data_IF_523021123192
#
_entry.id   IF_523021123192
#
_cell.length_a   1.000
_cell.length_b   1.000
_cell.length_c   1.000
_cell.angle_alpha   90.00
_cell.angle_beta   90.00
_cell.angle_gamma   90.00
#
_symmetry.space_group_name_H-M   'P 1'
#
loop_
_entity.id
_entity.type
_entity.pdbx_description
1 polymer ?
#
# COMPACT_ATOMS: atom_id res chain seq x y z
N UNK A 1 -15.46 -30.49 29.49
CA UNK A 1 -16.60 -29.84 29.37
C UNK A 1 -15.71 -28.42 30.23
N UNK A 2 -15.65 -27.50 29.49
CA UNK A 2 -15.36 -25.94 30.61
C UNK A 2 -16.09 -25.58 31.56
N UNK A 3 -15.92 -26.17 32.91
CA UNK A 3 -16.68 -25.33 33.63
C UNK A 3 -17.48 -23.83 34.22
N UNK A 4 -18.70 -23.83 34.48
CA UNK A 4 -18.78 -22.21 34.23
C UNK A 4 -18.20 -21.38 35.24
N UNK A 5 -17.48 -21.74 35.57
CA UNK A 5 -16.64 -20.13 36.49
C UNK A 5 -14.92 -20.14 35.69
N UNK A 6 -14.81 -21.09 34.43
CA UNK A 6 -13.71 -20.82 33.31
C UNK A 6 -14.39 -19.81 32.49
N UNK A 7 -15.84 -19.48 31.88
CA UNK A 7 -16.14 -19.03 31.10
C UNK A 7 -16.86 -17.66 31.60
N UNK A 8 -17.10 -17.28 32.92
CA UNK A 8 -17.05 -16.09 33.22
C UNK A 8 -15.33 -15.11 33.71
N UNK A 9 -14.44 -16.03 33.91
CA UNK A 9 -12.91 -15.42 34.03
C UNK A 9 -12.42 -15.16 32.45
N UNK A 10 -12.94 -15.63 31.52
CA UNK A 10 -12.21 -15.40 30.02
C UNK A 10 -13.41 -14.34 29.29
N UNK A 11 -14.80 -14.07 29.98
CA UNK A 11 -15.41 -13.02 29.30
C UNK A 11 -15.53 -11.71 30.35
N UNK A 12 -15.03 -11.59 31.78
CA UNK A 12 -14.25 -10.58 32.18
C UNK A 12 -12.69 -10.04 31.92
N UNK A 13 -11.75 -11.06 31.03
CA UNK A 13 -11.18 -10.30 30.49
C UNK A 13 -10.92 -10.10 28.95
N UNK A 14 -11.93 -10.24 28.55
CA UNK A 14 -12.15 -10.03 26.84
C UNK A 14 -12.39 -8.34 27.31
N UNK A 15 -13.84 -8.06 28.22
CA UNK A 15 -14.05 -7.04 28.55
C UNK A 15 -13.26 -5.74 28.83
N UNK A 16 -12.07 -6.27 29.70
CA UNK A 16 -11.06 -4.70 29.90
C UNK A 16 -10.10 -4.21 29.22
N UNK A 17 -9.99 -5.07 28.46
CA UNK A 17 -8.55 -4.93 27.49
C UNK A 17 -8.87 -3.92 26.30
N UNK A 18 -10.25 -3.88 25.75
CA UNK A 18 -10.27 -2.59 25.16
C UNK A 18 -10.33 -1.40 25.81
N UNK A 19 -11.01 -1.65 26.89
CA UNK A 19 -11.48 -0.03 27.61
C UNK A 19 -9.86 0.54 28.05
N UNK A 20 -8.86 -0.21 28.14
CA UNK A 20 -7.97 0.32 29.35
C UNK A 20 -6.91 1.00 28.32
N UNK A 21 -6.68 0.31 26.47
CA UNK A 21 -6.05 0.58 25.61
C UNK A 21 -6.38 2.11 24.99
N UNK A 22 -8.01 2.06 24.65
CA UNK A 22 -8.59 3.20 24.75
C UNK A 22 -8.40 4.71 25.27
N UNK A 23 -8.53 4.26 26.65
CA UNK A 23 -8.66 5.25 27.83
C UNK A 23 -6.85 5.60 28.13
N UNK A 24 -6.15 4.35 27.74
CA UNK A 24 -4.07 5.33 27.40
C UNK A 24 -4.07 5.94 26.19
N UNK A 25 -4.72 6.25 24.87
CA UNK A 25 -5.01 6.47 23.60
C UNK A 25 -5.52 7.95 24.06
N UNK A 26 -6.76 7.59 24.81
CA UNK A 26 -7.51 9.20 25.24
C UNK A 26 -6.19 10.17 26.52
N UNK A 27 -5.60 9.69 27.21
CA UNK A 27 -4.90 9.76 28.22
C UNK A 27 -3.39 10.45 27.84
N UNK A 28 -2.65 9.66 26.73
CA UNK A 28 -1.73 10.45 25.35
C UNK A 28 -2.26 11.42 24.45
N UNK A 29 -3.96 11.31 24.34
CA UNK A 29 -4.00 13.10 23.69
C UNK A 29 -4.00 14.22 24.84
N UNK A 30 -4.29 13.97 26.05
CA UNK A 30 -4.80 15.03 26.90
C UNK A 30 -3.44 15.84 27.15
N UNK A 31 -2.31 14.47 27.11
CA UNK A 31 -0.66 15.40 27.61
C UNK A 31 -0.35 15.72 26.19
N UNK A 32 -0.56 15.82 25.21
CA UNK A 32 -0.25 16.78 24.15
C UNK A 32 -0.76 17.85 23.42
N UNK A 33 -0.63 18.62 24.58
CA UNK A 33 -0.57 20.02 23.96
C UNK A 33 0.61 20.07 23.94
N UNK A 34 1.29 20.64 22.96
CA UNK A 34 2.41 20.93 22.60
C UNK A 34 2.75 22.48 23.20
N UNK A 35 3.59 22.44 23.91
CA UNK A 35 4.55 23.50 24.73
C UNK A 35 5.96 23.57 23.64
N UNK A 36 5.34 23.82 22.46
CA UNK A 36 7.13 23.63 21.35
C UNK A 36 7.67 25.37 20.78
N UNK A 37 8.63 25.02 20.68
CA UNK A 37 8.66 25.83 19.64
C UNK A 37 7.97 26.51 18.41
N UNK A 38 7.31 27.74 17.98
CA UNK A 38 6.94 27.96 16.65
C UNK A 38 7.50 28.00 15.61
N UNK A 39 7.55 26.90 14.87
CA UNK A 39 8.45 27.42 13.35
C UNK A 39 7.65 29.12 12.64
N UNK A 40 8.86 29.42 12.33
CA UNK A 40 8.29 30.21 11.29
C UNK A 40 8.37 29.75 9.95
N UNK A 41 7.25 30.03 9.28
CA UNK A 41 7.22 28.87 8.05
C UNK A 41 6.38 30.19 6.74
N UNK A 42 6.36 31.06 7.41
CA UNK A 42 6.10 32.75 6.16
C UNK A 42 6.67 32.99 5.52
N UNK A 43 8.28 32.72 5.88
CA UNK A 43 9.10 32.67 3.79
C UNK A 43 9.42 31.31 3.29
N UNK A 44 8.49 30.26 3.79
CA UNK A 44 8.84 28.97 2.82
C UNK A 44 7.41 29.44 1.61
N UNK A 45 8.14 28.80 0.39
CA UNK A 45 7.00 29.02 -0.77
C UNK A 45 6.13 27.42 -0.14
N UNK A 46 4.51 27.97 -1.04
CA UNK A 46 4.07 27.02 -0.50
C UNK A 46 3.15 26.50 -1.83
N UNK A 47 3.06 25.27 -2.15
CA UNK A 47 2.42 24.63 -2.99
C UNK A 47 1.24 23.68 -2.63
N UNK A 48 0.11 23.86 -3.60
CA UNK A 48 -1.27 22.54 -3.18
C UNK A 48 -0.63 21.95 -4.35
N UNK A 49 -1.38 20.37 -4.27
CA UNK A 49 -0.59 19.37 -4.68
C UNK A 49 -2.20 18.71 -4.76
N UNK A 50 -2.98 17.71 -6.23
CA UNK A 50 -3.56 17.33 -6.05
C UNK A 50 -3.91 16.11 -6.17
N UNK A 51 -4.39 14.98 -5.16
CA UNK A 51 -3.73 13.78 -5.21
C UNK A 51 -4.60 12.84 -6.30
N UNK A 52 -3.90 11.71 -6.85
CA UNK A 52 -4.35 10.96 -7.70
C UNK A 52 -4.58 9.93 -7.65
N UNK A 53 -5.35 8.90 -7.86
CA UNK A 53 -5.62 6.99 -7.96
C UNK A 53 -4.88 6.54 -8.31
N UNK A 54 -4.35 5.87 -7.46
CA UNK A 54 -3.54 4.52 -7.91
C UNK A 54 -4.24 3.99 -9.07
N UNK A 55 -3.30 3.50 -9.63
CA UNK A 55 -1.55 3.08 -9.77
C UNK A 55 -0.94 3.95 -10.33
N UNK A 56 -1.79 5.56 -10.63
CA UNK A 56 -0.85 6.43 -10.90
C UNK A 56 -0.61 7.37 -9.65
N UNK A 57 0.58 8.61 -9.65
CA UNK A 57 0.78 9.38 -8.95
C UNK A 57 1.06 10.45 -9.35
N UNK A 58 0.32 11.95 -8.51
CA UNK A 58 0.86 13.21 -9.00
C UNK A 58 2.08 13.11 -9.54
N UNK A 59 1.95 14.30 -10.58
CA UNK A 59 3.14 14.93 -11.08
C UNK A 59 3.88 15.45 -10.28
N UNK A 60 5.37 14.74 -9.94
CA UNK A 60 6.59 15.61 -9.42
C UNK A 60 7.57 15.72 -10.28
N UNK A 61 8.56 16.17 -9.66
CA UNK A 61 10.26 16.27 -10.15
C UNK A 61 11.28 15.23 -9.31
N UNK A 62 11.86 14.10 -10.02
CA UNK A 62 12.57 13.19 -9.55
C UNK A 62 14.16 13.76 -8.43
N UNK A 63 14.48 15.58 -9.19
CA UNK A 63 15.51 15.96 -8.11
C UNK A 63 14.77 17.43 -7.99
N UNK A 64 15.39 18.19 -6.73
CA UNK A 64 14.29 19.13 -6.03
C UNK A 64 14.85 19.99 -7.03
N UNK A 65 13.73 21.00 -7.34
CA UNK A 65 14.15 22.28 -8.58
C UNK A 65 14.33 23.63 -7.42
N UNK A 66 13.98 23.33 -5.84
CA UNK A 66 13.69 24.71 -4.91
C UNK A 66 14.16 24.03 -3.68
N UNK A 67 14.21 25.13 -2.73
CA UNK A 67 14.76 25.13 -1.55
C UNK A 67 13.84 24.52 -1.21
N UNK A 68 13.25 23.94 0.37
CA UNK A 68 12.67 23.71 1.04
C UNK A 68 11.03 24.02 1.27
N UNK A 69 9.88 23.71 0.74
CA UNK A 69 8.53 24.54 0.87
C UNK A 69 7.79 23.49 1.54
N UNK A 70 6.36 24.29 1.64
CA UNK A 70 5.18 23.61 2.53
C UNK A 70 4.42 23.05 1.19
N UNK A 71 4.26 21.39 1.10
CA UNK A 71 3.66 20.96 0.32
C UNK A 71 2.31 20.54 0.98
N UNK A 72 0.95 21.02 0.61
CA UNK A 72 -0.46 21.46 0.83
C UNK A 72 -1.23 20.17 -0.21
N UNK A 73 -1.86 19.12 0.69
CA UNK A 73 -2.62 18.54 0.03
C UNK A 73 -3.76 18.34 1.02
N UNK A 74 -4.89 17.60 0.46
CA UNK A 74 -6.69 17.93 0.93
C UNK A 74 -6.71 15.94 1.09
N UNK A 75 -7.17 15.51 1.66
CA UNK A 75 -7.35 14.43 1.83
C UNK A 75 -9.11 13.96 2.71
N UNK A 76 -9.78 13.73 1.82
CA UNK A 76 -11.59 13.23 2.15
C UNK A 76 -11.44 11.52 2.44
N UNK A 77 -12.10 11.17 3.61
CA UNK A 77 -12.25 9.98 4.55
C UNK A 77 -13.70 9.54 3.53
N UNK A 78 -13.87 8.69 2.98
CA UNK A 78 -15.18 8.08 2.61
C UNK A 78 -15.36 6.47 2.87
N UNK A 79 -16.07 6.43 3.58
CA UNK A 79 -16.76 5.03 4.17
C UNK A 79 -18.22 4.57 2.61
N UNK A 80 -17.71 4.04 2.16
CA UNK A 80 -18.33 3.58 0.95
C UNK A 80 -18.52 1.76 0.52
N UNK A 81 -19.87 1.22 -0.01
CA UNK A 81 -19.78 0.02 -0.25
C UNK A 81 -18.87 -0.25 -1.82
N UNK A 82 -17.97 -1.23 -1.75
CA UNK A 82 -16.65 -1.68 -3.00
C UNK A 82 -16.94 -2.81 -3.37
N UNK A 83 -17.84 -3.02 -4.87
CA UNK A 83 -17.22 -4.15 -5.27
C UNK A 83 -15.24 -4.91 -5.52
N UNK A 84 -15.13 -6.10 -4.91
CA UNK A 84 -13.78 -6.49 -4.59
C UNK A 84 -13.28 -7.64 -5.82
N UNK A 85 -14.41 -8.41 -6.28
CA UNK A 85 -14.06 -9.31 -7.21
C UNK A 85 -15.05 -8.93 -8.17
N UNK A 86 -14.84 -10.46 -9.25
CA UNK A 86 -16.18 -10.28 -10.50
C UNK A 86 -17.29 -11.03 -9.91
N UNK A 87 -17.08 -11.44 -9.06
CA UNK A 87 -18.27 -12.35 -7.88
C UNK A 87 -19.29 -11.14 -7.35
N UNK A 88 -18.99 -10.51 -7.55
CA UNK A 88 -20.25 -9.21 -6.73
C UNK A 88 -19.67 -8.85 -5.46
N UNK A 89 -18.84 -9.58 -4.45
CA UNK A 89 -18.58 -9.57 -2.80
C UNK A 89 -18.14 -8.02 -2.91
N UNK A 90 -19.01 -7.63 -1.98
CA UNK A 90 -18.78 -6.12 -1.31
C UNK A 90 -17.87 -5.73 -0.33
N UNK A 91 -17.36 -4.83 -0.28
CA UNK A 91 -16.54 -4.50 1.22
C UNK A 91 -17.08 -3.41 1.27
N UNK A 92 -17.35 -3.49 3.08
CA UNK A 92 -17.86 -2.00 3.44
C UNK A 92 -16.30 -1.31 3.70
N UNK A 93 -15.98 -0.54 2.55
CA UNK A 93 -14.65 0.01 2.50
C UNK A 93 -14.69 1.30 3.65
N UNK A 94 -13.24 1.51 3.88
CA UNK A 94 -13.48 2.89 4.47
C UNK A 94 -12.28 3.22 4.03
N UNK A 95 -12.22 4.59 3.02
CA UNK A 95 -10.74 4.88 2.41
C UNK A 95 -10.57 6.42 2.29
N UNK A 96 -9.17 6.24 1.88
CA UNK A 96 -8.66 7.60 1.44
C UNK A 96 -8.62 8.40 0.19
N UNK A 97 -9.64 9.06 0.42
CA UNK A 97 -9.71 10.05 -1.48
C UNK A 97 -10.73 8.78 -2.04
N UNK A 98 -11.48 8.11 -1.75
CA UNK A 98 -12.34 6.89 -2.03
C UNK A 98 -11.69 5.72 -3.19
N UNK A 99 -10.34 5.35 -2.64
CA UNK A 99 -9.80 4.21 -3.44
C UNK A 99 -8.92 3.79 -2.54
N UNK A 100 -8.36 2.51 -2.70
CA UNK A 100 -7.42 1.38 -2.16
C UNK A 100 -6.57 0.76 -2.86
N UNK A 101 -5.04 1.74 -2.50
CA UNK A 101 -4.98 1.88 -1.47
C UNK A 101 -5.43 3.52 -1.82
N UNK A 102 -4.88 4.40 -0.13
CA UNK A 102 -5.42 5.94 -0.42
C UNK A 102 -4.40 6.27 -1.64
N UNK A 103 -4.33 7.49 -2.34
CA UNK A 103 -3.25 8.33 -2.85
C UNK A 103 -2.28 8.33 -2.11
N UNK A 104 -1.15 8.32 -3.17
CA UNK A 104 0.57 8.62 -2.76
C UNK A 104 0.62 10.13 -3.05
N UNK A 105 1.25 10.42 -1.72
CA UNK A 105 1.98 11.89 -1.39
C UNK A 105 3.51 12.01 -1.88
N UNK A 106 4.05 12.80 -2.75
CA UNK A 106 5.42 12.71 -3.07
C UNK A 106 5.65 14.47 -2.43
N UNK A 107 6.75 14.04 -2.00
CA UNK A 107 7.73 15.55 -1.52
C UNK A 107 9.02 15.52 -1.46
N UNK A 108 10.29 15.84 -1.46
CA UNK A 108 11.62 16.20 -1.08
C UNK A 108 11.79 15.77 0.41
N UNK A 109 12.74 15.72 0.77
CA UNK A 109 13.57 16.09 1.87
C UNK A 109 13.61 16.95 2.38
N UNK A 110 13.60 17.79 3.42
CA UNK A 110 13.53 18.77 4.17
C UNK A 110 11.91 19.61 3.77
N UNK A 111 11.29 19.29 3.64
CA UNK A 111 9.65 20.09 2.87
C UNK A 111 8.96 19.52 4.08
N UNK A 112 7.86 20.40 4.20
CA UNK A 112 6.65 19.92 5.26
C UNK A 112 5.29 19.37 4.79
N UNK A 113 5.19 18.92 4.91
CA UNK A 113 3.73 17.97 4.35
C UNK A 113 3.02 18.71 5.54
N UNK A 114 1.72 19.56 4.69
CA UNK A 114 0.58 19.77 5.16
C UNK A 114 -0.60 19.04 4.12
N UNK A 115 -1.15 18.52 5.47
CA UNK A 115 -2.41 17.84 5.41
C UNK A 115 -3.45 18.12 5.59
N UNK A 116 -4.38 18.56 4.75
CA UNK A 116 -6.27 18.44 5.23
C UNK A 116 -6.19 17.55 5.56
N UNK A 117 -7.25 16.82 6.64
CA UNK A 117 -7.65 15.55 6.55
C UNK A 117 -9.38 16.03 6.55
N UNK A 118 -10.06 15.22 6.21
CA UNK A 118 -11.83 15.67 6.14
C UNK A 118 -12.29 14.52 6.11
N UNK A 119 -13.24 14.23 7.21
CA UNK A 119 -13.82 13.46 7.36
C UNK A 119 -15.73 14.08 7.53
N UNK A 120 -16.59 14.14 6.46
CA UNK A 120 -17.67 13.98 5.89
C UNK A 120 -18.77 13.70 6.86
N UNK A 121 -20.02 14.81 7.08
CA UNK A 121 -21.05 14.63 7.96
C UNK A 121 -21.82 13.04 7.71
N UNK A 122 -21.57 12.34 6.78
CA UNK A 122 -22.00 11.17 5.79
C UNK A 122 -21.55 9.94 6.47
N UNK A 123 -20.18 9.97 7.17
CA UNK A 123 -19.22 9.12 7.48
C UNK A 123 -19.81 8.75 8.99
N UNK A 124 -19.81 7.19 9.42
CA UNK A 124 -20.54 7.14 10.88
C UNK A 124 -20.10 6.96 11.68
N UNK A 125 -18.31 6.94 11.60
CA UNK A 125 -17.19 6.45 12.78
C UNK A 125 -16.15 7.83 12.47
N UNK A 126 -15.62 7.69 13.68
CA UNK A 126 -14.34 8.88 13.81
C UNK A 126 -13.18 8.11 13.15
N UNK A 127 -12.12 8.86 12.87
CA UNK A 127 -11.10 8.39 11.82
C UNK A 127 -9.66 9.23 12.14
N UNK A 128 -8.55 8.95 11.57
CA UNK A 128 -7.65 9.60 11.88
C UNK A 128 -5.84 9.01 10.77
N UNK A 129 -5.23 9.57 10.67
CA UNK A 129 -4.09 9.22 9.62
C UNK A 129 -2.94 9.21 11.08
N UNK A 130 -2.09 7.90 10.81
CA UNK A 130 -0.42 8.01 11.00
C UNK A 130 0.13 7.56 10.39
N UNK A 131 1.26 8.53 9.99
CA UNK A 131 1.97 8.46 9.21
C UNK A 131 3.40 7.68 9.39
N UNK A 132 3.96 7.13 8.93
CA UNK A 132 5.32 6.13 9.62
C UNK A 132 6.63 7.25 9.04
N UNK A 133 6.23 8.10 8.02
CA UNK A 133 7.44 9.32 7.58
C UNK A 133 7.44 9.97 8.93
N UNK A 134 6.61 10.54 9.61
CA UNK A 134 6.44 11.63 10.66
C UNK A 134 7.16 11.11 11.60
N UNK A 135 7.73 12.05 12.20
CA UNK A 135 8.77 11.84 13.33
C UNK A 135 7.66 12.99 14.96
N UNK A 136 7.10 12.07 15.88
CA UNK A 136 6.38 12.10 16.62
C UNK A 136 5.41 10.84 17.37
N UNK A 137 4.90 11.43 18.75
CA UNK A 137 3.89 10.38 19.03
C UNK A 137 2.90 10.17 18.06
N UNK A 138 2.68 8.85 17.73
CA UNK A 138 1.29 7.81 17.11
C UNK A 138 1.75 8.60 15.92
N UNK A 139 2.82 9.05 15.22
CA UNK A 139 3.06 9.81 13.82
C UNK A 139 1.93 10.42 13.13
N UNK A 140 1.28 11.27 14.24
CA UNK A 140 0.19 11.92 14.23
C UNK A 140 -1.05 12.01 14.38
N UNK A 141 -1.36 10.56 14.82
CA UNK A 141 -2.63 9.87 14.49
C UNK A 141 -3.34 10.61 15.73
N UNK A 142 -2.87 10.91 17.20
CA UNK A 142 -3.64 11.22 18.24
C UNK A 142 -3.93 13.09 17.86
N UNK A 143 -3.36 13.34 16.88
CA UNK A 143 -3.58 14.78 16.20
C UNK A 143 -4.46 15.11 14.98
N UNK A 144 -5.16 14.32 14.38
CA UNK A 144 -5.56 13.96 13.32
C UNK A 144 -6.98 13.03 13.19
N UNK A 145 -7.24 13.04 14.84
CA UNK A 145 -8.37 12.28 14.90
C UNK A 145 -9.59 13.23 14.57
N UNK A 146 -10.89 13.22 13.66
CA UNK A 146 -11.65 13.54 13.48
C UNK A 146 -12.79 12.81 13.40
N UNK A 147 -14.28 13.33 14.01
CA UNK A 147 -15.62 13.27 14.22
C UNK A 147 -16.24 13.08 12.56
N UNK A 148 -17.19 12.29 12.47
CA UNK A 148 -17.79 13.18 11.20
C UNK A 148 -18.42 14.40 11.06
N UNK A 149 -18.47 15.15 10.08
CA UNK A 149 -18.29 16.42 9.98
C UNK A 149 -17.03 17.60 10.61
N UNK A 150 -16.48 16.66 11.28
CA UNK A 150 -14.64 17.77 11.34
C UNK A 150 -13.65 17.22 10.32
N UNK A 151 -12.88 18.43 10.25
CA UNK A 151 -11.24 18.21 9.61
C UNK A 151 -10.53 18.72 10.86
N UNK A 152 -9.28 18.53 10.00
CA UNK A 152 -7.87 19.28 10.56
C UNK A 152 -6.80 19.49 9.87
N UNK A 153 -6.15 20.00 10.10
CA UNK A 153 -4.48 20.01 9.06
C UNK A 153 -3.22 19.81 9.99
N UNK A 154 -2.90 18.50 9.83
CA UNK A 154 -1.39 17.77 10.68
C UNK A 154 -0.41 18.66 9.72
N UNK A 155 0.76 19.09 9.85
CA UNK A 155 2.23 19.21 9.45
C UNK A 155 3.21 18.89 10.14
N UNK A 156 4.06 18.67 9.09
CA UNK A 156 5.26 17.55 9.96
C UNK A 156 6.13 17.59 9.09
N UNK A 157 7.76 17.61 8.71
CA UNK A 157 8.47 17.63 8.04
C UNK A 157 9.11 16.15 7.92
N UNK A 158 9.43 16.42 6.45
CA UNK A 158 10.06 15.03 5.33
C UNK A 158 11.34 15.25 6.36
N UNK A 159 12.12 14.21 6.74
CA UNK A 159 13.27 14.44 7.29
C UNK A 159 13.83 13.32 7.13
N UNK A 160 13.48 12.20 6.50
CA UNK A 160 14.29 10.90 5.85
C UNK A 160 13.42 10.35 4.76
N UNK A 161 14.41 10.42 3.53
CA UNK A 161 14.25 10.04 2.36
C UNK A 161 13.96 8.27 2.34
N UNK A 162 12.74 8.19 1.55
CA UNK A 162 12.14 6.59 1.56
C UNK A 162 10.79 6.87 1.10
N UNK A 163 10.11 5.40 0.86
CA UNK A 163 8.80 5.20 0.96
C UNK A 163 8.18 4.97 2.22
N UNK A 164 6.68 5.09 2.55
CA UNK A 164 6.46 4.84 3.99
C UNK A 164 4.97 4.98 3.89
N UNK A 165 4.29 3.87 4.62
CA UNK A 165 2.75 3.72 4.82
C UNK A 165 2.56 5.07 5.42
N UNK A 166 1.17 5.22 5.27
CA UNK A 166 0.56 5.96 6.43
C UNK A 166 -1.00 4.98 6.36
N UNK A 167 -1.55 5.09 7.40
CA UNK A 167 -3.00 4.38 7.87
C UNK A 167 -3.96 4.97 8.94
N UNK A 168 -5.15 4.86 8.86
CA UNK A 168 -5.95 5.33 9.89
C UNK A 168 -5.71 3.54 11.18
N UNK A 169 -5.65 4.97 12.01
CA UNK A 169 -5.10 4.43 13.74
C UNK A 169 -5.86 4.89 14.95
N UNK A 170 -7.51 5.09 14.97
CA UNK A 170 -8.12 5.19 15.61
C UNK A 170 -8.09 4.94 17.29
N UNK A 171 -8.08 3.42 17.12
CA UNK A 171 -7.37 2.71 18.41
C UNK A 171 -7.75 1.74 18.74
N UNK A 172 -7.03 0.71 19.73
CA UNK A 172 -7.93 -0.76 20.01
C UNK A 172 -8.04 -2.00 18.97
N UNK A 173 -8.53 -2.44 19.04
CA UNK A 173 -9.70 -3.48 17.65
C UNK A 173 -9.53 -2.79 16.10
N UNK A 174 -10.46 -1.65 16.60
CA UNK A 174 -10.44 -0.79 15.26
C UNK A 174 -9.26 -0.33 14.64
N UNK A 175 -8.11 -0.43 15.19
CA UNK A 175 -6.63 0.01 13.77
C UNK A 175 -6.70 -0.97 12.77
N UNK A 176 -6.47 -2.25 13.22
CA UNK A 176 -6.19 -3.80 12.16
C UNK A 176 -7.89 -3.73 11.41
N UNK A 177 -9.27 -3.17 11.68
CA UNK A 177 -10.28 -3.44 11.38
C UNK A 177 -10.41 -2.45 10.25
N UNK A 178 -10.12 -1.16 10.32
CA UNK A 178 -9.88 0.01 9.72
C UNK A 178 -9.00 -0.48 8.39
N UNK A 179 -7.85 -0.46 8.81
CA UNK A 179 -7.19 -1.10 7.96
C UNK A 179 -7.37 -1.95 6.93
N UNK A 180 -7.87 -3.34 7.45
CA UNK A 180 -8.57 -4.58 6.53
C UNK A 180 -9.78 -3.78 5.93
N UNK A 181 -10.28 -2.85 6.29
CA UNK A 181 -11.23 -1.94 5.20
C UNK A 181 -10.73 -1.21 4.29
N UNK A 182 -9.78 -1.03 4.22
CA UNK A 182 -8.81 -0.24 3.16
C UNK A 182 -8.33 0.74 3.48
N UNK A 183 -8.05 1.31 4.59
CA UNK A 183 -7.26 2.99 5.00
C UNK A 183 -6.14 2.77 5.29
N UNK A 184 -5.31 2.56 3.65
CA UNK A 184 -4.00 2.58 3.86
C UNK A 184 -3.63 3.41 2.96
N UNK A 185 -2.02 3.92 2.87
CA UNK A 185 -1.91 4.59 1.38
C UNK A 185 -0.34 4.41 1.71
N UNK A 186 0.32 5.78 0.79
CA UNK A 186 1.81 5.74 1.16
C UNK A 186 2.23 6.61 0.63
N UNK A 187 3.29 7.45 0.97
CA UNK A 187 3.99 8.61 0.98
C UNK A 187 5.36 8.20 1.28
N UNK A 188 5.98 9.15 -0.67
CA UNK A 188 7.19 8.96 -0.64
C UNK A 188 8.04 10.10 -0.37
N UNK A 189 9.04 10.54 0.41
CA UNK A 189 10.13 11.47 0.29
C UNK A 189 11.35 10.86 -0.54
N UNK A 190 11.80 11.73 -1.66
CA UNK A 190 12.86 11.87 -2.20
C UNK A 190 14.02 12.59 -1.86
N UNK A 191 15.24 12.00 -1.79
CA UNK A 191 16.34 12.35 -1.95
C UNK A 191 15.66 14.03 -2.50
N UNK A 192 16.81 15.34 -2.16
CA UNK A 192 16.64 16.34 -3.19
C UNK A 192 17.64 16.04 -4.39
N UNK A 193 18.36 15.47 -4.23
CA UNK A 193 19.65 15.09 -5.55
C UNK A 193 19.30 13.96 -6.20
N UNK A 194 18.24 13.36 -6.26
CA UNK A 194 17.26 12.07 -6.58
C UNK A 194 17.99 10.67 -6.27
N UNK A 195 17.27 9.74 -6.76
CA UNK A 195 17.95 8.24 -6.54
C UNK A 195 19.29 8.27 -6.56
N UNK A 196 19.77 7.24 -5.88
CA UNK A 196 21.32 6.54 -6.15
C UNK A 196 21.04 5.12 -6.35
N UNK A 197 22.09 4.22 -7.13
CA UNK A 197 22.50 3.35 -7.10
C UNK A 197 23.31 3.05 -5.43
N UNK A 198 23.34 1.68 -5.67
CA UNK A 198 24.51 1.05 -5.05
C UNK A 198 26.07 1.81 -4.73
N UNK A 199 26.09 2.08 -6.15
CA UNK A 199 28.26 2.85 -5.85
C UNK A 199 27.40 4.53 -6.01
N UNK A 200 26.62 5.18 -5.47
CA UNK A 200 26.23 6.60 -5.44
C UNK A 200 26.03 7.21 -6.37
N UNK A 201 25.96 6.36 -7.60
CA UNK A 201 25.72 7.43 -8.79
C UNK A 201 24.18 7.53 -8.94
N UNK A 202 23.51 8.21 -10.05
CA UNK A 202 22.41 9.29 -9.91
C UNK A 202 21.75 7.91 -10.54
N UNK A 203 20.25 7.67 -10.67
CA UNK A 203 19.37 6.53 -11.58
C UNK A 203 18.10 8.06 -11.64
N UNK A 204 17.58 7.20 -12.69
CA UNK A 204 16.25 8.13 -13.25
C UNK A 204 15.25 7.08 -13.41
N UNK A 205 13.92 7.37 -13.07
CA UNK A 205 13.15 6.44 -14.17
C UNK A 205 12.25 7.57 -14.95
N UNK A 206 11.12 6.64 -15.96
CA UNK A 206 10.53 7.08 -17.19
C UNK A 206 8.81 6.99 -16.00
N UNK A 207 8.38 6.20 -15.68
CA UNK A 207 7.75 6.22 -14.98
C UNK A 207 7.65 5.66 -13.41
N UNK A 208 6.17 5.90 -12.38
CA UNK A 208 5.74 5.43 -11.46
C UNK A 208 4.84 4.55 -11.12
N UNK A 209 4.75 3.12 -10.84
CA UNK A 209 3.47 2.64 -10.56
C UNK A 209 3.21 2.42 -9.14
N UNK A 210 2.35 2.53 -8.87
CA UNK A 210 2.25 2.69 -6.98
C UNK A 210 0.70 1.19 -6.96
N UNK A 211 1.77 0.37 -6.21
CA UNK A 211 0.82 -1.09 -6.04
C UNK A 211 0.50 -0.83 -4.43
N UNK A 212 -0.44 -0.80 -3.60
CA UNK A 212 -1.25 -1.12 -2.96
C UNK A 212 -1.47 -2.40 -2.51
N UNK A 213 -0.91 -3.27 -1.75
CA UNK A 213 -1.48 -4.68 -1.32
C UNK A 213 -2.27 -4.87 0.04
N UNK A 214 -3.83 -5.28 -0.46
CA UNK A 214 -4.53 -5.33 0.91
C UNK A 214 -4.95 -6.64 1.14
N UNK A 215 -5.11 -7.07 2.42
CA UNK A 215 -6.33 -8.12 2.91
C UNK A 215 -7.41 -7.65 3.36
N UNK A 216 -8.25 -8.82 2.39
CA UNK A 216 -9.92 -8.58 3.02
C UNK A 216 -9.78 -9.55 3.53
N UNK A 217 -10.88 -9.67 4.69
CA UNK A 217 -11.51 -10.36 5.88
C UNK A 217 -13.10 -10.45 5.81
N UNK A 218 -13.47 -10.85 4.73
CA UNK A 218 -15.00 -10.93 4.14
C UNK A 218 -15.82 -11.74 5.15
N UNK A 219 -16.73 -11.92 6.20
CA UNK A 219 -17.31 -12.57 7.27
C UNK A 219 -18.24 -13.90 5.63
N UNK A 220 -18.75 -14.89 6.19
CA UNK A 220 -19.69 -15.25 5.37
C UNK A 220 -20.63 -15.97 5.86
N UNK A 221 -21.97 -16.20 5.52
CA UNK A 221 -23.49 -17.02 5.93
C UNK A 221 -22.86 -18.59 6.37
N UNK A 222 -23.79 -19.01 6.75
CA UNK A 222 -24.01 -20.54 6.90
C UNK A 222 -23.92 -21.61 5.70
N UNK A 223 -24.42 -21.04 4.28
CA UNK A 223 -24.16 -21.57 2.90
C UNK A 223 -22.50 -21.36 2.74
N UNK A 224 -21.92 -20.56 3.05
CA UNK A 224 -20.76 -20.25 2.82
C UNK A 224 -20.40 -18.81 1.55
N UNK A 225 -21.71 -18.37 1.36
CA UNK A 225 -21.85 -17.11 0.66
C UNK A 225 -21.22 -16.00 1.25
N UNK A 226 -20.89 -14.79 0.85
CA UNK A 226 -19.89 -13.73 1.39
C UNK A 226 -21.29 -12.82 1.89
N UNK A 227 -20.85 -11.76 3.13
CA UNK A 227 -22.03 -11.62 3.34
C UNK A 227 -22.46 -10.27 3.34
N UNK A 228 -22.96 -9.53 2.41
CA UNK A 228 -23.22 -7.79 2.43
C UNK A 228 -24.01 -7.55 3.28
N UNK A 229 -23.26 -6.19 3.97
CA UNK A 229 -23.54 -5.27 4.76
C UNK A 229 -23.75 -3.69 4.46
N UNK A 230 -25.01 -3.40 5.33
CA UNK A 230 -25.73 -1.72 5.08
C UNK A 230 -24.32 -1.05 5.23
N UNK A 231 -23.57 -1.01 6.26
CA UNK A 231 -22.55 -0.33 6.49
C UNK A 231 -21.78 -1.14 7.85
N UNK A 232 -20.25 -0.11 7.56
CA UNK A 232 -19.51 -0.68 8.15
C UNK A 232 -19.41 -1.02 9.86
N UNK A 233 -20.47 -0.29 10.59
CA UNK A 233 -20.57 -0.45 11.95
C UNK A 233 -21.05 -2.37 12.33
N UNK A 234 -22.30 -2.36 10.54
CA UNK A 234 -23.05 -3.57 10.94
C UNK A 234 -21.83 -4.78 10.62
N UNK A 235 -20.58 -4.66 10.07
CA UNK A 235 -20.28 -5.56 9.48
C UNK A 235 -18.95 -6.09 10.47
N UNK A 236 -18.78 -4.70 11.71
CA UNK A 236 -17.76 -4.37 12.21
C UNK A 236 -17.63 -6.02 12.84
N UNK A 237 -18.14 -6.57 14.35
CA UNK A 237 -18.10 -7.47 14.79
C UNK A 237 -18.02 -8.72 13.95
N UNK A 238 -18.62 -9.98 13.02
CA UNK A 238 -18.03 -10.50 11.92
C UNK A 238 -16.88 -10.28 11.46
N UNK A 239 -16.61 -9.16 10.72
CA UNK A 239 -14.96 -9.06 10.36
C UNK A 239 -13.86 -9.22 11.62
N UNK A 240 -14.32 -8.79 12.44
CA UNK A 240 -13.06 -9.21 13.71
C UNK A 240 -13.16 -10.64 14.16
N UNK A 241 -14.29 -11.27 13.58
CA UNK A 241 -14.50 -12.99 14.53
C UNK A 241 -13.43 -13.57 12.49
N UNK A 242 -13.32 -13.32 11.73
CA UNK A 242 -12.66 -13.41 10.36
C UNK A 242 -10.69 -12.81 10.83
N UNK A 243 -10.82 -11.87 11.19
CA UNK A 243 -9.46 -11.53 10.92
C UNK A 243 -8.73 -11.88 12.00
N UNK A 244 -9.43 -11.94 13.44
CA UNK A 244 -8.86 -12.96 14.38
C UNK A 244 -8.38 -14.55 13.73
N UNK A 245 -8.74 -15.16 13.31
CA UNK A 245 -8.18 -16.48 12.28
C UNK A 245 -6.97 -16.07 11.39
N UNK A 246 -6.68 -14.48 11.04
CA UNK A 246 -5.13 -14.66 10.00
C UNK A 246 -5.44 -14.92 9.21
N UNK A 247 -6.32 -15.18 8.28
CA UNK A 247 -6.78 -15.84 7.00
C UNK A 247 -7.21 -14.93 6.11
N UNK A 248 -6.77 -14.29 5.10
CA UNK A 248 -7.76 -13.65 4.54
C UNK A 248 -8.67 -14.42 3.32
N UNK A 249 -9.58 -13.31 3.50
CA UNK A 249 -10.52 -14.04 2.13
C UNK A 249 -10.02 -13.95 0.58
N UNK A 250 -9.56 -12.72 0.71
CA UNK A 250 -8.70 -11.92 -0.89
C UNK A 250 -7.61 -10.85 -0.17
N UNK A 251 -6.54 -11.35 -1.11
CA UNK A 251 -5.63 -10.10 -0.91
C UNK A 251 -5.41 -9.92 -2.56
N UNK A 252 -5.04 -8.35 -2.49
CA UNK A 252 -5.66 -7.85 -3.65
C UNK A 252 -4.28 -6.49 -4.17
N UNK A 253 -3.96 -6.39 -5.43
CA UNK A 253 -3.51 -4.92 -5.80
C UNK A 253 -4.44 -4.11 -6.06
N UNK A 254 -4.46 -2.99 -5.59
CA UNK A 254 -5.28 -1.96 -5.64
C UNK A 254 -6.61 -1.74 -5.38
N UNK A 255 -6.99 -2.64 -4.32
CA UNK A 255 -8.54 -2.19 -3.75
C UNK A 255 -9.79 -4.02 -4.33
N UNK A 256 -8.95 -4.66 -5.61
CA UNK A 256 -9.91 -5.35 -6.37
C UNK A 256 -9.21 -6.59 -7.27
N UNK A 257 -9.61 -7.56 -6.79
CA UNK A 257 -9.42 -9.02 -8.06
C UNK A 257 -9.31 -8.16 -9.17
N UNK A 258 -8.38 -8.04 -10.25
CA UNK A 258 -8.11 -7.94 -11.42
C UNK A 258 -8.20 -6.31 -11.72
N UNK A 259 -8.09 -5.57 -10.48
CA UNK A 259 -8.09 -4.34 -10.69
C UNK A 259 -6.68 -3.61 -11.86
N UNK A 260 -5.78 -4.40 -12.05
CA UNK A 260 -4.38 -3.89 -13.18
C UNK A 260 -3.95 -5.04 -13.91
N UNK A 261 -5.27 -5.76 -14.14
CA UNK A 261 -4.85 -7.26 -15.22
C UNK A 261 -5.72 -6.84 -16.40
N UNK A 262 -5.54 -8.00 -17.40
CA UNK A 262 -6.45 -7.71 -18.68
C UNK A 262 -6.01 -6.14 -19.24
N UNK A 263 -7.30 -6.13 -19.78
CA UNK A 263 -7.67 -4.18 -20.01
C UNK A 263 -6.89 -3.50 -19.25
N UNK A 264 -7.27 -3.56 -18.09
CA UNK A 264 -6.43 -2.43 -16.68
C UNK A 264 -5.01 -2.82 -16.37
N UNK A 265 -4.04 -3.69 -17.47
CA UNK A 265 -3.17 -3.82 -17.29
C UNK A 265 -2.07 -2.55 -17.71
N UNK A 266 -1.14 -2.09 -16.54
CA UNK A 266 -0.19 -1.27 -17.02
C UNK A 266 0.60 -1.63 -17.70
N UNK A 267 1.11 0.08 -18.33
CA UNK A 267 1.54 0.18 -20.00
C UNK A 267 2.84 0.83 -19.65
N UNK A 268 4.06 -0.17 -20.55
CA UNK A 268 5.45 0.71 -20.72
C UNK A 268 5.71 -0.13 -21.99
N UNK A 269 7.16 0.44 -22.28
CA UNK A 269 7.74 0.14 -23.68
C UNK A 269 8.90 -0.29 -23.06
N UNK A 270 9.28 -1.13 -23.64
CA UNK A 270 11.42 -1.75 -24.02
C UNK A 270 12.12 -0.32 -23.98
N UNK A 271 13.37 -0.08 -22.97
CA UNK A 271 13.95 0.91 -22.78
C UNK A 271 13.27 1.86 -21.43
N UNK A 272 12.04 1.67 -21.18
CA UNK A 272 11.54 2.79 -20.46
C UNK A 272 11.79 1.47 -19.11
N UNK A 273 12.53 2.66 -18.21
CA UNK A 273 12.61 2.42 -16.52
C UNK A 273 11.19 2.73 -15.83
N UNK A 274 10.99 1.77 -14.86
CA UNK A 274 9.68 1.83 -14.04
C UNK A 274 10.49 2.05 -12.60
N UNK A 275 9.75 2.77 -12.02
CA UNK A 275 9.97 2.95 -10.59
C UNK A 275 8.36 2.27 -9.89
N UNK A 276 8.36 0.88 -9.46
CA UNK A 276 7.25 0.18 -9.13
C UNK A 276 7.86 0.01 -7.27
N UNK A 277 6.70 0.61 -6.81
CA UNK A 277 6.28 1.36 -5.26
C UNK A 277 5.15 0.11 -4.55
N UNK A 278 5.56 -0.75 -4.02
CA UNK A 278 4.67 -1.73 -3.19
C UNK A 278 4.69 -1.16 -1.48
N UNK A 279 3.38 -0.96 -1.38
CA UNK A 279 2.72 -0.99 0.30
C UNK A 279 2.33 -1.92 0.91
N UNK A 280 1.91 -2.73 1.54
CA UNK A 280 1.56 -2.82 2.68
C UNK A 280 1.20 -3.04 4.22
N UNK A 281 0.23 -2.83 4.74
CA UNK A 281 -0.11 -2.09 6.11
C UNK A 281 -0.59 -2.99 6.92
N UNK A 282 -0.84 -4.13 6.64
CA UNK A 282 -0.62 -4.97 7.67
C UNK A 282 0.09 -6.35 7.31
N UNK A 283 -0.24 -7.05 6.65
CA UNK A 283 1.02 -8.78 6.62
C UNK A 283 1.95 -8.41 5.88
N UNK A 284 3.12 -9.00 5.82
CA UNK A 284 4.04 -8.91 5.02
C UNK A 284 3.73 -9.89 3.62
N UNK A 285 4.78 -8.85 2.36
CA UNK A 285 4.53 -9.85 1.38
C UNK A 285 5.96 -9.95 0.22
N UNK A 286 5.89 -10.36 -1.01
CA UNK A 286 7.24 -10.61 -1.42
C UNK A 286 6.84 -10.62 -3.08
N UNK A 287 6.98 -9.36 -3.46
CA UNK A 287 6.61 -9.23 -4.87
C UNK A 287 7.65 -9.83 -5.67
N UNK A 288 7.56 -10.25 -6.80
CA UNK A 288 8.16 -10.71 -8.32
C UNK A 288 7.55 -10.00 -9.27
N UNK A 289 8.36 -9.96 -10.11
CA UNK A 289 7.75 -9.53 -11.54
C UNK A 289 8.45 -10.55 -12.56
N UNK A 290 7.59 -11.16 -13.24
CA UNK A 290 7.78 -12.58 -13.73
C UNK A 290 8.22 -12.02 -15.19
N UNK A 291 9.11 -12.41 -15.61
CA UNK A 291 10.02 -12.03 -16.86
C UNK A 291 11.12 -10.80 -16.64
N UNK A 292 11.26 -10.43 -15.52
CA UNK A 292 12.22 -9.16 -15.02
C UNK A 292 12.85 -9.61 -13.45
N UNK A 293 14.19 -9.13 -13.11
CA UNK A 293 14.64 -8.83 -12.02
C UNK A 293 14.54 -7.01 -11.51
N UNK A 294 14.24 -7.30 -10.28
CA UNK A 294 14.71 -5.89 -9.75
C UNK A 294 15.86 -5.20 -10.15
N UNK A 295 16.63 -4.67 -11.05
CA UNK A 295 17.40 -4.08 -11.49
C UNK A 295 18.53 -3.44 -9.88
N UNK A 296 17.40 -2.79 -9.45
CA UNK A 296 17.85 -1.90 -8.26
C UNK A 296 16.66 -2.06 -6.99
N UNK A 297 16.65 -2.45 -5.87
CA UNK A 297 15.97 -2.64 -4.99
C UNK A 297 16.07 -2.24 -3.29
N UNK A 298 14.65 -1.41 -3.01
CA UNK A 298 15.10 -0.92 -2.01
C UNK A 298 13.94 -1.39 -0.48
N UNK A 299 14.09 -3.01 -0.47
CA UNK A 299 13.45 -3.85 0.06
C UNK A 299 12.69 -2.77 1.26
N UNK A 300 13.54 -2.19 2.06
CA UNK A 300 13.13 -1.38 3.27
C UNK A 300 12.32 0.16 2.69
N UNK A 301 12.38 0.27 1.50
CA UNK A 301 11.40 1.96 1.18
C UNK A 301 13.00 2.63 1.82
N UNK A 302 13.70 2.50 2.18
CA UNK A 302 15.15 3.67 2.85
C UNK A 302 15.96 3.94 1.76
N UNK A 303 15.68 5.47 0.81
CA UNK A 303 16.66 5.64 -0.01
C UNK A 303 17.32 5.85 0.76
N UNK A 304 18.32 6.24 1.53
CA UNK A 304 19.69 6.61 2.38
C UNK A 304 20.30 4.90 2.33
N UNK A 305 19.99 3.62 2.52
CA UNK A 305 20.20 2.94 1.94
C UNK A 305 21.03 2.47 0.51
N UNK A 306 21.87 2.05 0.20
CA UNK A 306 22.42 1.26 -0.87
C UNK A 306 21.03 0.25 -1.22
N UNK A 307 20.79 0.50 -2.60
CA UNK A 307 19.66 -0.57 -3.36
C UNK A 307 20.57 -1.74 -3.28
N UNK A 308 20.04 -3.29 -2.94
CA UNK A 308 20.24 -4.46 -3.79
C UNK A 308 20.27 -4.55 -5.17
N UNK A 309 20.67 -5.44 -5.20
CA UNK A 309 20.93 -5.77 -7.02
C UNK A 309 20.51 -6.71 -7.16
N UNK A 310 19.80 -6.97 -9.06
CA UNK A 310 19.10 -8.13 -9.45
C UNK A 310 18.66 -9.15 -8.76
N UNK A 311 17.26 -8.32 -8.19
CA UNK A 311 16.45 -9.44 -6.85
C UNK A 311 15.37 -9.85 -7.93
N UNK A 312 15.47 -11.41 -7.73
CA UNK A 312 14.60 -11.95 -8.28
C UNK A 312 12.96 -11.73 -7.67
N UNK A 313 12.74 -12.06 -5.88
CA UNK A 313 12.05 -11.68 -5.53
C UNK A 313 11.88 -10.46 -4.06
N UNK A 314 11.80 -10.00 -3.52
CA UNK A 314 12.46 -9.01 -2.35
C UNK A 314 10.95 -9.30 -1.08
N UNK A 315 11.49 -9.06 -0.19
CA UNK A 315 10.96 -9.07 0.64
C UNK A 315 10.28 -7.62 1.70
N UNK A 316 8.92 -7.38 1.54
CA UNK A 316 8.68 -5.92 2.29
C UNK A 316 7.57 -6.54 3.56
N UNK A 317 8.32 -5.99 5.02
CA UNK A 317 7.61 -5.94 5.76
C UNK A 317 6.51 -5.46 6.08
N UNK A 318 5.10 -6.21 6.74
CA UNK A 318 4.14 -6.00 7.51
C UNK A 318 4.06 -4.69 7.53
N UNK A 319 3.28 -3.10 7.35
CA UNK A 319 3.81 -2.09 7.83
C UNK A 319 4.39 -1.14 7.59
N UNK A 320 4.86 -1.58 5.90
CA UNK A 320 6.02 -0.91 4.96
C UNK A 320 5.63 -0.53 3.53
N UNK A 321 6.49 -0.03 3.27
CA UNK A 321 6.37 0.00 1.60
C UNK A 321 8.17 -0.32 0.88
N UNK A 322 8.15 -0.57 -0.11
CA UNK A 322 9.57 -0.94 -0.65
C UNK A 322 9.60 -0.30 -1.77
N UNK A 323 10.78 -0.06 -3.05
CA UNK A 323 10.71 -0.04 -4.24
C UNK A 323 11.55 -1.31 -5.01
N UNK A 324 11.29 -0.90 -6.26
CA UNK A 324 11.98 -1.84 -7.32
C UNK A 324 12.61 -0.42 -8.27
N UNK A 325 13.60 -0.83 -9.32
CA UNK A 325 13.72 0.11 -10.38
C UNK A 325 13.99 -1.46 -11.15
N UNK A 326 13.20 -1.31 -12.34
CA UNK A 326 13.10 -2.17 -13.64
C UNK A 326 13.31 -1.53 -14.81
N UNK A 327 14.45 -1.83 -15.72
CA UNK A 327 14.12 -1.19 -16.94
C UNK A 327 13.82 -2.59 -17.72
N UNK A 328 12.52 -2.05 -18.49
CA UNK A 328 12.63 -3.35 -19.62
C UNK A 328 12.66 -3.78 -20.66
N UNK A 329 13.91 -4.70 -21.54
CA UNK A 329 14.51 -5.08 -22.15
C UNK A 329 14.09 -6.31 -23.28
N UNK A 330 12.30 -6.62 -23.53
CA UNK A 330 11.76 -7.95 -23.46
C UNK A 330 10.19 -7.26 -23.84
N UNK A 331 9.56 -6.96 -25.15
CA UNK A 331 7.87 -6.73 -25.11
C UNK A 331 7.41 -7.74 -24.49
N UNK A 332 6.52 -7.75 -24.62
CA UNK A 332 4.95 -9.05 -23.66
C UNK A 332 4.60 -8.85 -22.87
N UNK A 333 3.76 -9.62 -21.70
CA UNK A 333 3.24 -9.15 -20.43
C UNK A 333 4.22 -9.65 -19.12
N UNK A 334 4.62 -8.84 -18.37
CA UNK A 334 5.16 -8.78 -17.44
C UNK A 334 3.73 -9.06 -16.29
N UNK A 335 4.00 -10.26 -15.51
CA UNK A 335 2.86 -9.90 -14.41
C UNK A 335 3.43 -10.43 -13.36
N UNK A 336 3.49 -8.82 -12.41
CA UNK A 336 3.84 -8.31 -11.03
C UNK A 336 2.96 -9.62 -10.06
N UNK A 337 3.67 -9.92 -9.22
CA UNK A 337 2.49 -10.75 -7.99
C UNK A 337 3.30 -10.50 -6.71
N UNK A 338 2.46 -11.30 -5.76
CA UNK A 338 2.92 -11.67 -4.62
C UNK A 338 3.55 -13.32 -4.59
N UNK A 339 4.76 -13.50 -4.64
CA UNK A 339 4.98 -14.63 -4.90
C UNK A 339 4.59 -16.16 -3.63
N UNK A 340 3.64 -15.61 -3.08
CA UNK A 340 2.79 -16.48 -1.96
C UNK A 340 1.51 -16.77 -3.54
N UNK A 341 1.97 -17.77 -4.56
CA UNK A 341 1.12 -17.68 -5.57
C UNK A 341 -0.16 -18.30 -5.45
N UNK A 342 -0.66 -18.79 -4.05
CA UNK A 342 -1.89 -18.81 -4.18
C UNK A 342 -2.49 -17.68 -3.15
N UNK A 343 -1.94 -16.79 -2.72
CA UNK A 343 -2.48 -15.39 -3.20
C UNK A 343 -2.27 -14.61 -4.16
N UNK A 344 -1.75 -15.16 -4.85
CA UNK A 344 -1.27 -14.32 -6.20
C UNK A 344 -2.52 -15.05 -7.20
N UNK A 345 -3.11 -16.16 -7.61
CA UNK A 345 -3.31 -16.40 -8.49
C UNK A 345 -5.06 -17.06 -7.52
N UNK A 346 -5.63 -17.33 -6.66
CA UNK A 346 -6.78 -17.56 -6.51
C UNK A 346 -7.30 -16.36 -5.44
N UNK A 347 -6.80 -15.61 -4.99
CA UNK A 347 -6.75 -14.65 -3.81
C UNK A 347 -6.39 -13.36 -4.46
N UNK A 348 -6.46 -12.42 -5.52
CA UNK A 348 -6.38 -11.33 -6.56
C UNK A 348 -4.68 -10.68 -6.43
N UNK A 349 -3.95 -10.88 -5.92
CA UNK A 349 -2.39 -10.11 -5.07
C UNK A 349 -1.35 -10.50 -6.60
N UNK A 350 -1.72 -10.02 -7.74
CA UNK A 350 -1.55 -9.99 -9.66
C UNK A 350 -1.91 -8.40 -9.93
N UNK A 351 -0.81 -8.05 -10.79
CA UNK A 351 -0.74 -7.22 -11.87
C UNK A 351 -0.19 -7.29 -12.82
N UNK A 352 -0.73 -6.84 -14.29
CA UNK A 352 0.07 -7.13 -15.52
C UNK A 352 0.79 -5.63 -15.91
N UNK A 353 1.80 -5.94 -16.31
CA UNK A 353 2.27 -4.91 -17.58
C UNK A 353 2.70 -5.09 -18.90
N UNK A 354 1.89 -4.54 -19.50
CA UNK A 354 1.80 -4.68 -20.66
C UNK A 354 2.97 -3.73 -21.50
N UNK A 355 4.01 -4.45 -22.21
CA UNK A 355 5.32 -3.95 -22.57
C UNK A 355 5.39 -4.19 -24.16
N UNK A 356 5.22 -2.85 -24.48
CA UNK A 356 5.38 -2.76 -26.26
C UNK A 356 6.97 -2.63 -26.61
N UNK A 357 6.82 -3.29 -27.84
CA UNK A 357 8.95 -3.10 -28.55
C UNK A 357 8.83 -4.18 -29.04
N UNK A 358 9.81 -4.15 -29.57
CA UNK A 358 10.49 -5.38 -30.66
C UNK A 358 10.97 -6.59 -29.90
N UNK A 359 10.51 -7.69 -29.97
CA UNK A 359 10.92 -9.08 -29.75
C UNK A 359 12.64 -9.01 -29.76
N UNK A 360 13.21 -9.54 -29.01
CA UNK A 360 14.49 -9.79 -28.99
C UNK A 360 15.36 -11.16 -28.87
N UNK A 361 15.30 -11.64 -30.26
CA UNK A 361 15.72 -13.48 -30.00
C UNK A 361 16.76 -13.79 -29.21
N UNK A 362 17.98 -13.27 -28.62
CA UNK A 362 19.26 -13.27 -28.36
C UNK A 362 19.09 -13.26 -27.14
N UNK A 363 18.19 -12.53 -26.00
CA UNK A 363 17.30 -12.78 -24.84
C UNK A 363 16.77 -13.63 -24.34
N UNK A 364 15.85 -14.35 -25.30
CA UNK A 364 14.58 -15.55 -25.39
C UNK A 364 14.16 -15.75 -27.14
N UNK A 365 14.58 -17.09 -26.96
CA UNK A 365 13.78 -17.48 -28.28
C UNK A 365 13.23 -18.98 -28.21
N UNK A 366 12.31 -19.06 -28.46
CA UNK A 366 11.46 -20.45 -29.14
C UNK A 366 12.32 -21.28 -30.20
N UNK A 367 13.14 -22.28 -29.70
CA UNK A 367 14.19 -23.01 -30.90
C UNK A 367 13.15 -23.92 -31.66
N UNK A 368 12.01 -24.61 -31.10
CA UNK A 368 11.64 -25.91 -31.37
C UNK A 368 9.83 -25.52 -30.78
N UNK A 369 9.36 -25.12 -31.37
CA UNK A 369 7.54 -25.16 -31.45
C UNK A 369 7.33 -26.88 -30.38
N UNK A 370 6.11 -26.52 -29.85
CA UNK A 370 5.71 -27.57 -29.23
C UNK A 370 5.39 -29.03 -30.16
N UNK A 371 5.58 -29.75 -30.07
CA UNK A 371 5.23 -30.70 -31.15
C UNK A 371 4.93 -32.20 -30.49
N UNK A 372 4.22 -33.03 -30.71
CA UNK A 372 4.55 -35.00 -30.53
C UNK A 372 5.81 -35.23 -29.75
N UNK A 373 5.70 -35.67 -28.76
CA UNK A 373 6.58 -36.32 -28.43
C UNK A 373 7.24 -37.77 -29.24
N UNK A 374 7.74 -38.05 -30.15
CA UNK A 374 7.88 -38.73 -31.05
C UNK A 374 9.48 -39.25 -31.41
N UNK A 375 9.98 -40.06 -32.26
CA UNK A 375 10.98 -41.31 -32.16
C UNK A 375 12.44 -40.37 -32.77
N UNK A 376 12.34 -39.37 -32.73
CA UNK A 376 13.16 -38.41 -33.12
C UNK A 376 14.20 -38.17 -31.78
N UNK A 377 13.94 -38.13 -30.93
CA UNK A 377 14.80 -38.12 -29.66
C UNK A 377 15.23 -39.49 -29.23
N UNK A 378 14.92 -40.33 -30.01
CA UNK A 378 15.71 -41.62 -29.53
C UNK A 378 16.55 -42.05 -30.62
N UNK A 379 16.91 -41.37 -31.37
CA UNK A 379 18.02 -41.37 -32.60
C UNK A 379 19.41 -40.56 -32.36
N UNK A 380 19.54 -40.12 -31.26
CA UNK A 380 20.81 -39.66 -30.76
C UNK A 380 21.07 -38.27 -31.89
N UNK A 381 20.24 -37.72 -32.11
CA UNK A 381 20.29 -36.79 -33.29
C UNK A 381 20.47 -35.45 -32.33
N UNK A 382 21.49 -34.14 -32.04
CA UNK A 382 21.47 -33.14 -31.62
C UNK A 382 20.75 -32.70 -32.14
N UNK A 383 20.16 -31.39 -31.02
CA UNK A 383 19.06 -30.40 -31.22
C UNK A 383 19.41 -29.65 -32.24
N UNK A 384 19.01 -28.68 -33.31
CA UNK A 384 19.69 -28.24 -34.59
C UNK A 384 20.06 -26.75 -34.07
#
# INVERSE_FOLDING_TARGET
MLSRRSLLIASALAASAPTVMAQNIAAASESLTPVGKKVDLSKLPRRKVKLVAPPMVHPHTQVATHEPSVVQFEMTILEQEMEIDDNGTMLQGMTFDGSIPGPMMIVHEGDYVELMLINPPQNTMPHNIDFHAATGGLGGGALTLVSPGEHTVLRFKATRPGTFVYHCAPGGPMIPWHVVSGMSGAIMILPRDGLRDDKGKSVKHDKVFYIGENDFYIPRDANGDFIRYTDPGSAYGDTLEVMNGLIPTHVVFNGRVGSMTGENALQAAVGETVLLIHAQANRDTRPHLIGGHGDLVWETGKFNNPPLRDQETWFIRGGSAGCALYTFRQPGVYAYVNHNLIEAVNLGATAHIKVSGTWDNDLMEQVVAPSEYGDAHTSGKALP
#
